data_IF_077069770907
#
_entry.id   IF_077069770907
#
_cell.length_a   1.000
_cell.length_b   1.000
_cell.length_c   1.000
_cell.angle_alpha   90.00
_cell.angle_beta   90.00
_cell.angle_gamma   90.00
#
_symmetry.space_group_name_H-M   'P 1'
#
loop_
_entity.id
_entity.type
_entity.pdbx_description
1 polymer ?
#
# COMPACT_ATOMS: atom_id res chain seq x y z
N UNK A 1 14.70 -22.83 24.35
CA UNK A 1 15.25 -23.15 23.96
C UNK A 1 16.72 -22.18 24.62
N UNK A 2 17.46 -23.56 25.17
CA UNK A 2 18.68 -22.65 25.98
C UNK A 2 19.68 -22.09 24.91
N UNK A 3 20.56 -20.68 25.64
CA UNK A 3 21.08 -19.84 24.83
C UNK A 3 21.81 -20.77 24.09
N UNK A 4 23.24 -22.02 24.46
CA UNK A 4 23.89 -22.66 23.79
C UNK A 4 23.17 -23.25 22.33
N UNK A 5 22.18 -23.69 22.61
CA UNK A 5 21.67 -24.70 21.39
C UNK A 5 20.61 -23.79 20.39
N UNK A 6 20.21 -22.21 20.52
CA UNK A 6 20.28 -21.02 20.08
C UNK A 6 21.47 -20.49 19.02
N UNK A 7 22.55 -20.75 20.25
CA UNK A 7 23.98 -19.89 19.03
C UNK A 7 24.48 -21.76 18.17
N UNK A 8 24.24 -22.55 18.31
CA UNK A 8 24.88 -23.45 17.91
C UNK A 8 23.75 -23.47 16.22
N UNK A 9 22.67 -23.64 16.83
CA UNK A 9 21.33 -23.25 15.09
C UNK A 9 22.17 -22.47 14.33
N UNK A 10 22.19 -20.85 14.98
CA UNK A 10 22.93 -19.50 13.88
C UNK A 10 23.86 -20.02 13.63
N UNK A 11 24.90 -20.68 14.44
CA UNK A 11 26.37 -20.90 13.36
C UNK A 11 26.12 -21.96 12.22
N UNK A 12 25.35 -22.82 12.71
CA UNK A 12 24.93 -23.69 11.26
C UNK A 12 23.75 -23.52 10.71
N UNK A 13 23.59 -22.69 10.51
CA UNK A 13 22.73 -22.08 9.48
C UNK A 13 22.93 -20.97 8.87
N UNK A 14 24.28 -20.15 9.38
CA UNK A 14 24.69 -18.54 8.76
C UNK A 14 25.10 -18.87 7.78
N UNK A 15 26.16 -19.70 6.93
CA UNK A 15 26.16 -19.51 5.51
C UNK A 15 25.51 -19.77 4.56
N UNK A 16 24.12 -20.58 4.91
CA UNK A 16 22.65 -20.73 4.13
C UNK A 16 21.92 -19.11 4.13
N UNK A 17 22.18 -18.65 5.24
CA UNK A 17 21.80 -17.06 5.51
C UNK A 17 22.07 -16.02 4.83
N UNK A 18 23.49 -15.99 4.93
CA UNK A 18 23.97 -15.06 3.64
C UNK A 18 23.88 -15.47 2.29
N UNK A 19 24.22 -16.61 1.90
CA UNK A 19 23.75 -16.90 0.38
C UNK A 19 22.22 -16.71 0.02
N UNK A 20 21.07 -16.68 0.69
CA UNK A 20 19.87 -16.25 0.75
C UNK A 20 19.89 -15.06 0.49
N UNK A 21 20.56 -14.07 1.40
CA UNK A 21 20.91 -12.88 1.49
C UNK A 21 21.36 -12.09 0.26
N UNK A 22 22.17 -12.48 -0.22
CA UNK A 22 22.70 -12.14 -1.58
C UNK A 22 21.85 -12.30 -2.69
N UNK A 23 21.22 -13.51 -2.64
CA UNK A 23 19.83 -14.08 -3.93
C UNK A 23 18.85 -12.94 -3.58
N UNK A 24 18.36 -12.87 -2.43
CA UNK A 24 17.64 -12.05 -2.40
C UNK A 24 17.52 -10.46 -2.71
N UNK A 25 18.71 -9.96 -3.08
CA UNK A 25 19.11 -8.57 -2.74
C UNK A 25 19.27 -8.62 -4.27
N UNK A 26 20.30 -9.53 -5.28
CA UNK A 26 20.57 -9.51 -6.32
C UNK A 26 19.17 -9.79 -7.63
N UNK A 27 18.45 -10.55 -7.34
CA UNK A 27 17.00 -10.42 -7.94
C UNK A 27 15.64 -10.59 -7.62
N UNK A 28 15.47 -11.48 -6.38
CA UNK A 28 14.39 -12.09 -6.01
C UNK A 28 13.27 -11.11 -5.41
N UNK A 29 13.96 -10.01 -4.59
CA UNK A 29 13.30 -8.87 -4.40
C UNK A 29 13.06 -7.62 -5.41
N UNK A 30 13.44 -7.91 -6.34
CA UNK A 30 13.24 -7.13 -7.87
C UNK A 30 12.13 -7.73 -8.55
N UNK A 31 12.25 -8.84 -8.62
CA UNK A 31 10.87 -9.59 -9.51
C UNK A 31 10.11 -9.82 -8.71
N UNK A 32 9.30 -10.16 -7.72
CA UNK A 32 8.06 -10.14 -6.34
C UNK A 32 7.95 -8.67 -6.32
N UNK A 33 8.86 -7.70 -6.21
CA UNK A 33 8.20 -6.34 -6.22
C UNK A 33 7.82 -5.88 -7.84
N UNK A 34 8.42 -6.06 -8.74
CA UNK A 34 7.80 -5.84 -10.20
C UNK A 34 6.77 -6.18 -10.46
N UNK A 35 6.38 -7.64 -10.01
CA UNK A 35 5.00 -8.99 -9.88
C UNK A 35 4.06 -7.69 -9.27
N UNK A 36 4.21 -7.42 -8.39
CA UNK A 36 2.85 -6.37 -7.62
C UNK A 36 2.89 -5.19 -8.25
N UNK A 37 3.74 -4.37 -8.57
CA UNK A 37 3.60 -3.03 -9.84
C UNK A 37 2.72 -3.56 -11.11
N UNK A 38 2.91 -4.98 -11.49
CA UNK A 38 2.21 -5.01 -13.12
C UNK A 38 0.80 -5.32 -12.17
N UNK A 39 0.59 -5.80 -11.19
CA UNK A 39 -0.80 -6.34 -11.08
C UNK A 39 -1.55 -5.04 -10.78
N UNK A 40 -0.91 -3.81 -10.16
CA UNK A 40 -1.27 -2.77 -9.79
C UNK A 40 -2.24 -1.88 -11.26
N UNK A 41 -0.79 -2.25 -12.26
CA UNK A 41 -1.03 -1.59 -13.78
C UNK A 41 -2.10 -2.02 -14.56
N UNK A 42 -2.01 -3.32 -14.18
CA UNK A 42 -2.74 -4.26 -15.38
C UNK A 42 -4.43 -4.17 -14.92
N UNK A 43 -4.39 -3.59 -13.56
CA UNK A 43 -5.56 -3.43 -13.20
C UNK A 43 -6.90 -3.15 -13.56
N UNK A 44 -8.05 -3.43 -14.29
CA UNK A 44 -9.46 -2.89 -14.75
C UNK A 44 -9.66 -2.09 -13.74
N UNK A 45 -9.49 -1.29 -13.69
CA UNK A 45 -10.57 -0.10 -13.15
C UNK A 45 -11.61 0.87 -13.46
N UNK A 46 -12.47 1.29 -13.56
CA UNK A 46 -13.99 2.14 -13.77
C UNK A 46 -13.53 3.51 -13.83
N UNK A 47 -11.82 3.90 -13.68
CA UNK A 47 -11.26 5.10 -13.74
C UNK A 47 -10.11 4.89 -14.83
N UNK A 48 -9.33 5.82 -15.32
CA UNK A 48 -8.21 6.27 -16.09
C UNK A 48 -7.48 6.09 -14.77
N UNK A 49 -6.48 5.11 -14.41
CA UNK A 49 -5.23 5.22 -13.36
C UNK A 49 -3.86 5.74 -14.32
N UNK A 50 -3.60 6.62 -13.27
CA UNK A 50 -2.37 6.84 -13.46
C UNK A 50 -1.14 6.83 -11.78
N UNK A 51 -0.47 6.89 -12.06
CA UNK A 51 0.43 6.94 -11.09
C UNK A 51 1.77 6.80 -11.37
N UNK A 52 3.14 6.69 -10.00
CA UNK A 52 4.12 5.94 -10.07
C UNK A 52 4.43 4.39 -9.15
N UNK A 53 4.23 3.73 -10.19
CA UNK A 53 4.63 2.52 -9.98
C UNK A 53 6.33 2.17 -9.65
N UNK A 54 6.78 2.42 -8.83
CA UNK A 54 7.89 2.07 -8.64
C UNK A 54 8.68 1.20 -6.99
N UNK A 55 7.72 0.27 -6.79
CA UNK A 55 8.05 -0.65 -5.88
C UNK A 55 9.28 -0.97 -5.15
N UNK A 56 10.08 -1.68 -6.34
CA UNK A 56 11.54 -1.70 -6.28
C UNK A 56 12.30 -0.89 -5.50
N UNK A 57 12.06 0.34 -5.55
CA UNK A 57 13.21 1.40 -5.19
C UNK A 57 12.38 1.59 -3.82
N UNK A 58 11.08 2.29 -4.09
CA UNK A 58 10.26 3.07 -3.03
C UNK A 58 9.76 2.37 -1.86
N UNK A 59 9.51 1.08 -1.92
CA UNK A 59 8.83 0.01 -1.52
C UNK A 59 7.04 0.42 -1.43
N UNK A 60 7.36 0.69 -2.11
CA UNK A 60 5.46 1.68 -2.44
C UNK A 60 4.96 2.24 -3.91
N UNK A 61 3.66 1.59 -4.39
CA UNK A 61 3.34 2.27 -5.28
C UNK A 61 2.47 3.34 -5.20
N UNK A 62 2.42 4.62 -5.79
CA UNK A 62 1.39 5.28 -5.58
C UNK A 62 0.55 5.44 -7.14
N UNK A 63 -0.40 5.29 -7.08
CA UNK A 63 -1.82 5.44 -8.00
C UNK A 63 -3.31 6.43 -7.49
N UNK A 64 -3.76 6.97 -8.84
CA UNK A 64 -5.00 7.86 -8.83
C UNK A 64 -5.79 7.79 -9.63
N UNK A 65 -7.29 8.01 -9.45
CA UNK A 65 -8.00 8.55 -10.98
C UNK A 65 -7.58 9.51 -11.59
N UNK A 66 -7.28 9.43 -12.70
CA UNK A 66 -6.76 11.11 -13.60
C UNK A 66 -7.42 12.24 -13.41
N UNK A 67 -9.05 12.60 -12.94
CA UNK A 67 -9.87 13.43 -12.50
C UNK A 67 -9.71 13.91 -10.73
N UNK A 68 -8.44 13.67 -10.30
CA UNK A 68 -8.05 13.36 -9.19
C UNK A 68 -7.00 14.57 -9.30
N UNK A 69 -6.42 14.67 -10.17
CA UNK A 69 -5.11 15.61 -10.71
C UNK A 69 -5.65 17.33 -9.90
N UNK A 70 -5.06 17.53 -9.45
CA UNK A 70 -5.23 19.16 -9.06
C UNK A 70 -4.47 20.27 -9.87
N UNK A 71 -3.23 19.60 -10.45
CA UNK A 71 -2.47 20.56 -11.55
C UNK A 71 -2.47 19.04 -12.49
N UNK A 72 -2.66 20.00 -14.11
CA UNK A 72 -2.21 19.12 -15.36
C UNK A 72 -0.88 18.98 -15.88
N UNK A 73 0.34 19.44 -15.15
CA UNK A 73 1.62 19.70 -15.53
C UNK A 73 2.45 18.14 -15.45
N UNK A 74 1.79 17.71 -14.65
CA UNK A 74 2.51 16.33 -13.83
C UNK A 74 2.08 14.73 -13.42
N UNK A 75 1.20 14.15 -14.54
CA UNK A 75 0.63 12.76 -14.41
C UNK A 75 1.23 11.99 -13.71
N UNK A 76 2.33 11.98 -13.18
CA UNK A 76 3.16 10.88 -12.01
C UNK A 76 3.61 11.50 -10.94
N UNK A 77 3.48 13.12 -10.86
CA UNK A 77 3.78 12.91 -9.38
C UNK A 77 2.48 12.95 -8.32
N UNK A 78 2.59 11.86 -7.45
CA UNK A 78 1.13 12.27 -6.27
C UNK A 78 1.07 13.37 -5.41
N UNK A 79 1.72 14.18 -5.26
CA UNK A 79 2.09 15.49 -4.61
C UNK A 79 1.37 16.27 -5.24
N UNK A 80 0.99 15.93 -6.53
CA UNK A 80 0.09 17.27 -7.89
C UNK A 80 -1.47 16.89 -7.82
N UNK A 81 -1.96 15.53 -6.76
CA UNK A 81 -3.42 15.10 -6.52
C UNK A 81 -3.88 15.73 -5.06
N UNK A 82 -5.28 15.71 -5.67
CA UNK A 82 -5.98 15.82 -4.33
C UNK A 82 -6.03 14.65 -3.42
N UNK A 83 -6.23 13.57 -3.56
CA UNK A 83 -5.96 12.52 -3.06
C UNK A 83 -5.19 11.02 -3.58
N UNK A 84 -4.01 10.28 -3.61
CA UNK A 84 -4.29 8.81 -4.46
C UNK A 84 -4.18 7.73 -3.63
N UNK A 85 -4.08 6.81 -4.05
CA UNK A 85 -4.00 5.65 -3.33
C UNK A 85 -2.69 5.01 -3.36
N UNK A 86 -2.53 4.39 -2.63
CA UNK A 86 -0.76 3.66 -2.23
C UNK A 86 -1.06 1.98 -1.88
N UNK A 87 -0.26 1.18 -2.85
CA UNK A 87 0.33 0.26 -1.56
C UNK A 87 1.58 0.35 -1.32
N UNK A 88 1.56 -0.58 0.09
CA UNK A 88 2.90 -0.17 0.62
C UNK A 88 2.91 -1.05 2.19
N UNK A 89 3.93 -0.73 2.94
CA UNK A 89 3.59 -1.67 4.10
C UNK A 89 3.09 -0.68 5.71
N UNK A 90 1.85 -1.91 6.30
CA UNK A 90 1.45 -1.24 7.95
C UNK A 90 3.04 -1.18 8.65
N UNK A 91 3.55 -1.21 8.51
CA UNK A 91 5.02 -0.66 9.22
C UNK A 91 5.22 0.89 9.31
N UNK A 92 5.14 1.18 7.92
CA UNK A 92 4.63 2.70 7.13
C UNK A 92 3.66 3.27 8.09
N UNK A 93 2.67 2.86 8.07
CA UNK A 93 1.45 3.37 8.85
C UNK A 93 1.40 3.10 10.66
N UNK A 94 1.94 2.38 10.77
CA UNK A 94 1.43 1.89 12.35
C UNK A 94 2.81 2.25 13.17
N UNK A 95 4.14 2.75 12.55
CA UNK A 95 5.21 2.82 13.42
C UNK A 95 6.01 2.00 13.50
N UNK A 96 6.00 0.66 13.83
CA UNK A 96 7.00 -0.28 13.97
C UNK A 96 7.47 -0.70 12.34
N UNK A 97 8.86 -0.88 13.11
CA UNK A 97 10.03 -0.98 12.25
C UNK A 97 10.55 -2.08 12.43
N UNK A 98 10.27 -3.72 11.67
CA UNK A 98 10.50 -4.95 12.51
C UNK A 98 11.07 -6.10 11.79
N UNK A 99 11.70 -5.76 10.43
CA UNK A 99 12.37 -6.56 9.24
C UNK A 99 13.52 -6.23 8.57
N UNK A 100 14.60 -7.29 8.48
CA UNK A 100 15.93 -6.78 7.98
C UNK A 100 15.75 -7.15 6.49
N UNK A 101 14.92 -7.80 5.65
CA UNK A 101 14.50 -7.89 4.61
C UNK A 101 12.81 -7.32 3.99
N UNK A 102 12.63 -6.66 3.03
CA UNK A 102 11.56 -6.51 2.91
C UNK A 102 10.49 -7.35 2.38
N UNK A 103 10.98 -7.62 2.16
CA UNK A 103 9.92 -8.91 1.44
C UNK A 103 9.47 -9.98 2.60
N UNK A 104 9.96 -9.80 3.90
CA UNK A 104 9.61 -10.22 4.80
C UNK A 104 8.03 -10.27 5.35
N UNK A 105 7.54 -8.92 5.02
CA UNK A 105 5.89 -8.40 4.81
C UNK A 105 5.42 -8.68 4.01
N UNK A 106 5.60 -9.77 3.29
CA UNK A 106 4.96 -10.27 2.03
C UNK A 106 4.41 -11.35 2.24
N UNK A 107 5.00 -12.16 3.52
CA UNK A 107 4.64 -13.35 3.71
C UNK A 107 4.70 -13.29 5.11
N UNK A 108 4.46 -12.45 6.10
CA UNK A 108 4.03 -12.04 7.75
C UNK A 108 2.83 -11.34 7.72
N UNK A 109 1.88 -11.45 8.82
CA UNK A 109 0.89 -11.55 9.53
C UNK A 109 1.35 -10.27 10.55
N UNK A 110 3.05 -9.80 11.15
CA UNK A 110 3.47 -8.88 11.51
C UNK A 110 3.49 -7.59 10.75
N UNK A 111 4.05 -8.00 10.32
CA UNK A 111 4.32 -6.50 9.06
C UNK A 111 3.36 -7.48 7.97
N UNK A 112 2.52 -6.28 7.04
CA UNK A 112 1.71 -6.71 6.26
C UNK A 112 1.69 -5.91 4.90
N UNK A 113 1.40 -6.22 3.86
CA UNK A 113 0.57 -5.28 2.99
C UNK A 113 -0.18 -4.44 3.29
N UNK A 114 -0.60 -3.35 3.20
CA UNK A 114 -1.94 -2.54 2.74
C UNK A 114 -2.18 -1.49 1.50
N UNK A 115 -2.69 -1.63 1.25
CA UNK A 115 -3.58 -0.82 0.59
C UNK A 115 -4.25 0.53 1.07
N UNK A 116 -3.78 1.92 0.94
CA UNK A 116 -4.33 3.03 1.63
C UNK A 116 -4.68 4.19 0.71
N UNK A 117 -5.82 5.34 1.22
CA UNK A 117 -6.42 5.97 0.55
C UNK A 117 -5.79 7.05 1.11
N UNK A 118 -4.96 8.03 0.48
CA UNK A 118 -4.18 9.02 1.24
C UNK A 118 -5.15 10.80 0.49
N UNK A 119 -5.12 11.59 1.37
CA UNK A 119 -5.94 13.18 0.88
C UNK A 119 -4.70 14.13 0.85
N UNK A 120 -4.25 14.56 0.02
CA UNK A 120 -2.64 15.72 0.05
C UNK A 120 -3.65 17.14 0.60
N UNK A 121 -4.07 16.93 1.91
CA UNK A 121 -4.18 18.36 2.83
C UNK A 121 -3.79 19.63 2.12
N UNK A 122 -2.43 19.07 1.42
CA UNK A 122 -1.98 20.64 0.86
C UNK A 122 -2.81 21.47 -0.54
N UNK A 123 -3.53 20.58 -0.82
CA UNK A 123 -3.95 21.04 -2.27
C UNK A 123 -5.63 21.47 -1.69
N UNK A 124 -5.98 21.88 -0.46
CA UNK A 124 -6.97 22.44 -0.11
C UNK A 124 -6.97 23.95 0.55
N UNK A 125 -6.58 25.05 0.18
CA UNK A 125 -6.53 26.18 0.28
C UNK A 125 -7.23 27.00 1.41
N UNK A 126 -8.00 26.37 1.87
CA UNK A 126 -9.11 26.82 3.25
C UNK A 126 -8.29 26.04 4.39
N UNK A 127 -7.93 24.93 4.64
CA UNK A 127 -7.55 23.72 5.41
C UNK A 127 -6.63 23.78 6.49
N UNK A 128 -6.90 23.90 7.59
CA UNK A 128 -5.99 23.52 8.64
C UNK A 128 -5.75 22.54 8.88
N UNK A 129 -5.04 22.16 10.15
CA UNK A 129 -4.96 20.60 10.08
C UNK A 129 -5.94 20.04 11.22
N UNK A 130 -6.36 21.26 11.83
CA UNK A 130 -7.47 20.78 13.13
C UNK A 130 -8.85 20.41 12.63
N UNK A 131 -9.15 21.31 11.08
CA UNK A 131 -10.25 21.26 10.53
C UNK A 131 -10.45 19.81 9.79
N UNK A 132 -9.13 19.50 9.48
CA UNK A 132 -8.66 17.97 8.28
C UNK A 132 -9.27 16.93 8.91
N UNK A 133 -8.59 17.18 10.15
CA UNK A 133 -8.44 15.95 11.09
C UNK A 133 -10.22 15.67 11.65
N UNK A 134 -10.64 16.75 11.98
CA UNK A 134 -12.82 16.76 12.08
C UNK A 134 -13.12 15.81 11.18
N UNK A 135 -12.51 16.55 9.77
CA UNK A 135 -13.19 16.73 8.28
C UNK A 135 -13.50 14.89 8.60
N UNK A 136 -11.87 14.15 8.70
CA UNK A 136 -11.79 12.66 7.47
C UNK A 136 -12.57 11.69 9.16
N UNK A 137 -12.66 12.53 10.33
CA UNK A 137 -13.64 11.56 11.68
C UNK A 137 -14.56 11.53 11.17
N UNK A 138 -15.71 12.91 10.58
CA UNK A 138 -16.70 13.09 10.53
C UNK A 138 -16.86 12.15 8.97
N UNK A 139 -16.20 11.94 7.88
CA UNK A 139 -16.18 10.88 6.62
C UNK A 139 -16.33 9.63 7.00
N UNK A 140 -15.10 9.29 8.37
CA UNK A 140 -14.86 8.33 8.64
C UNK A 140 -16.64 7.43 9.60
N UNK A 141 -17.02 8.37 10.59
CA UNK A 141 -18.39 8.14 10.94
C UNK A 141 -19.87 8.07 9.97
N UNK A 142 -19.69 9.09 8.76
CA UNK A 142 -20.14 8.97 7.88
C UNK A 142 -20.45 7.70 7.32
N UNK A 143 -19.48 6.95 6.86
CA UNK A 143 -19.22 5.91 5.44
C UNK A 143 -18.82 4.94 6.38
N UNK A 144 -19.80 4.25 7.30
CA UNK A 144 -19.34 3.02 7.67
C UNK A 144 -19.32 1.92 6.87
N UNK A 145 -19.74 2.17 5.10
CA UNK A 145 -19.85 0.73 4.72
C UNK A 145 -17.78 0.42 4.74
N UNK A 146 -17.22 1.46 4.39
CA UNK A 146 -16.14 1.33 4.39
C UNK A 146 -15.20 0.13 5.12
N UNK A 147 -15.47 -0.10 6.72
CA UNK A 147 -15.71 -0.83 7.93
C UNK A 147 -15.68 -2.13 7.21
N UNK A 148 -16.92 -1.86 6.86
CA UNK A 148 -17.41 -3.50 6.08
C UNK A 148 -16.73 -3.65 5.24
N UNK A 149 -16.25 -3.70 4.38
CA UNK A 149 -15.28 -3.50 3.10
C UNK A 149 -13.66 -3.79 4.02
N UNK A 150 -13.64 -4.13 4.92
CA UNK A 150 -12.29 -4.41 5.58
C UNK A 150 -11.33 -2.91 5.96
N UNK A 151 -11.73 -1.54 5.41
CA UNK A 151 -10.99 -0.80 5.51
C UNK A 151 -10.92 -0.56 7.07
N UNK A 152 -9.64 -0.01 7.75
CA UNK A 152 -9.80 0.29 9.27
C UNK A 152 -9.19 2.00 8.80
N UNK A 153 -9.49 2.75 9.73
CA UNK A 153 -9.04 4.50 9.80
C UNK A 153 -7.86 4.53 10.72
N UNK A 154 -7.18 5.35 10.40
CA UNK A 154 -5.82 5.46 10.82
C UNK A 154 -6.02 6.80 11.50
N UNK A 155 -5.90 6.74 13.05
CA UNK A 155 -5.97 7.75 13.75
C UNK A 155 -5.07 8.98 14.02
N UNK A 156 -3.75 8.23 13.44
CA UNK A 156 -2.51 9.13 13.74
C UNK A 156 -2.53 10.28 12.34
N UNK A 157 -2.91 9.10 11.11
CA UNK A 157 -2.41 9.96 9.61
C UNK A 157 -3.91 10.73 9.38
N UNK A 158 -5.12 9.95 9.86
CA UNK A 158 -6.40 10.33 9.73
C UNK A 158 -7.10 10.20 7.76
N UNK A 159 -6.55 9.13 7.79
CA UNK A 159 -6.36 8.44 6.50
C UNK A 159 -7.27 6.65 6.40
N UNK A 160 -7.52 6.25 5.41
CA UNK A 160 -8.29 4.96 5.19
C UNK A 160 -6.94 4.11 4.82
N UNK A 161 -6.86 2.69 5.46
CA UNK A 161 -6.01 1.71 4.45
C UNK A 161 -6.87 -0.28 4.83
N UNK A 162 -6.85 -0.45 4.05
CA UNK A 162 -6.78 -2.24 3.72
C UNK A 162 -5.65 -2.80 4.07
N UNK A 163 -5.94 -3.46 4.95
CA UNK A 163 -5.01 -4.71 4.94
C UNK A 163 -4.83 -5.68 3.93
N UNK A 164 -3.75 -6.26 3.62
CA UNK A 164 -3.57 -7.30 2.80
C UNK A 164 -3.44 -8.21 2.98
N UNK A 165 -3.72 -10.18 3.30
CA UNK A 165 -3.08 -10.69 3.35
C UNK A 165 -2.07 -10.92 2.70
N UNK A 166 -1.10 -11.80 4.08
CA UNK A 166 -0.04 -12.88 3.09
C UNK A 166 -0.15 -13.33 2.19
N UNK A 167 1.14 -13.05 1.17
CA UNK A 167 1.20 -14.15 -0.13
C UNK A 167 1.31 -15.42 0.57
N UNK A 168 0.62 -16.35 -0.21
CA UNK A 168 0.75 -18.09 -0.39
C UNK A 168 2.61 -18.47 -0.56
N UNK A 169 3.58 -18.83 0.03
CA UNK A 169 4.67 -19.00 -0.01
C UNK A 169 4.75 -20.18 -1.48
N UNK A 170 3.79 -21.17 -0.90
CA UNK A 170 3.64 -22.18 -2.15
C UNK A 170 3.12 -21.73 -3.66
N UNK A 171 2.46 -20.93 -3.54
CA UNK A 171 1.86 -19.96 -4.67
C UNK A 171 3.20 -19.15 -5.50
N UNK A 172 4.08 -18.34 -4.75
CA UNK A 172 5.22 -18.15 -4.84
C UNK A 172 6.05 -19.08 -5.44
N UNK A 173 6.56 -20.03 -4.67
CA UNK A 173 7.69 -21.16 -5.09
C UNK A 173 7.41 -21.98 -6.29
N UNK A 174 5.91 -21.95 -6.95
CA UNK A 174 5.41 -22.54 -7.97
C UNK A 174 5.32 -21.38 -9.38
N UNK A 175 5.57 -20.43 -8.82
CA UNK A 175 5.58 -19.50 -10.16
C UNK A 175 6.81 -18.72 -10.30
N UNK A 176 7.54 -18.88 -9.62
CA UNK A 176 8.73 -18.11 -9.38
C UNK A 176 9.80 -19.28 -10.98
N UNK A 177 9.88 -18.20 -11.57
CA UNK A 177 10.08 -16.63 -11.59
C UNK A 177 9.17 -16.29 -12.84
N UNK A 178 9.02 -17.08 -13.61
CA UNK A 178 7.95 -16.75 -14.65
C UNK A 178 6.67 -16.13 -14.96
N UNK A 179 5.75 -16.57 -13.69
CA UNK A 179 4.25 -16.04 -13.73
C UNK A 179 4.22 -15.40 -12.20
N UNK A 180 4.93 -14.69 -11.73
CA UNK A 180 5.11 -14.32 -10.00
C UNK A 180 3.45 -13.28 -10.08
N UNK A 181 3.02 -12.79 -10.60
CA UNK A 181 1.58 -12.02 -10.90
C UNK A 181 0.43 -12.82 -10.20
N UNK A 182 0.62 -14.59 -10.57
CA UNK A 182 -0.29 -15.04 -10.63
C UNK A 182 -0.41 -15.34 -8.58
N UNK A 183 0.47 -15.37 -8.03
CA UNK A 183 0.67 -15.71 -6.52
C UNK A 183 -0.03 -14.50 -5.89
N UNK A 184 -0.31 -13.34 -6.88
CA UNK A 184 -0.40 -11.92 -6.14
C UNK A 184 -2.01 -12.09 -6.11
N UNK A 185 -2.79 -12.89 -5.72
CA UNK A 185 -4.14 -12.98 -5.72
C UNK A 185 -4.46 -12.33 -4.81
N UNK A 186 -3.98 -12.03 -3.59
CA UNK A 186 -4.08 -10.99 -1.67
C UNK A 186 -4.36 -9.62 -2.71
N UNK A 187 -3.03 -9.41 -3.20
CA UNK A 187 -3.43 -7.56 -3.77
C UNK A 187 -4.36 -7.65 -4.71
N UNK A 188 -4.78 -8.66 -5.87
CA UNK A 188 -5.96 -8.54 -6.87
C UNK A 188 -7.66 -8.23 -5.91
N UNK A 189 -7.38 -9.32 -5.03
CA UNK A 189 -8.67 -9.30 -4.20
C UNK A 189 -8.75 -7.36 -3.28
N UNK A 190 -8.02 -6.96 -2.91
CA UNK A 190 -7.17 -5.51 -2.20
C UNK A 190 -8.08 -4.85 -3.44
N UNK A 191 -7.62 -5.03 -4.52
CA UNK A 191 -7.52 -3.96 -6.14
C UNK A 191 -9.36 -3.81 -6.00
N UNK A 192 -9.85 -5.03 -5.54
CA UNK A 192 -11.39 -5.35 -5.98
C UNK A 192 -12.00 -4.56 -5.15
N UNK A 193 -12.00 -5.15 -3.97
CA UNK A 193 -12.45 -4.37 -2.89
C UNK A 193 -12.04 -3.04 -2.53
N UNK A 194 -11.24 -2.12 -3.58
CA UNK A 194 -11.04 -0.48 -3.28
C UNK A 194 -11.81 -0.36 -4.55
N UNK A 195 -11.77 -1.17 -5.52
CA UNK A 195 -12.90 -0.34 -6.74
C UNK A 195 -13.86 -0.56 -6.44
N UNK A 196 -14.60 -1.39 -5.39
CA UNK A 196 -16.28 -1.36 -4.64
C UNK A 196 -15.94 -0.04 -3.76
N UNK A 197 -15.16 0.73 -3.09
CA UNK A 197 -14.84 1.63 -2.71
C UNK A 197 -14.76 2.95 -3.03
N UNK A 198 -14.62 2.68 -3.88
CA UNK A 198 -13.83 3.70 -4.82
C UNK A 198 -14.73 4.63 -5.02
N UNK A 199 -16.04 4.55 -5.19
CA UNK A 199 -17.24 6.06 -5.14
C UNK A 199 -17.36 6.74 -3.66
N UNK A 200 -16.77 5.85 -2.80
CA UNK A 200 -17.10 6.75 -1.54
C UNK A 200 -16.11 7.55 -1.83
N UNK A 201 -14.72 7.06 -1.65
CA UNK A 201 -13.16 7.54 -1.80
C UNK A 201 -13.78 8.78 -2.68
N UNK A 202 -14.45 8.95 -3.62
CA UNK A 202 -14.22 9.96 -4.49
C UNK A 202 -15.38 11.38 -4.23
N UNK A 203 -16.32 10.81 -3.19
CA UNK A 203 -17.59 11.52 -2.55
C UNK A 203 -16.68 12.47 -1.60
N UNK A 204 -15.50 11.71 -0.76
CA UNK A 204 -14.85 12.09 0.47
C UNK A 204 -14.39 13.18 -0.33
N UNK A 205 -13.31 13.23 -1.48
CA UNK A 205 -12.19 13.91 -2.03
C UNK A 205 -13.52 15.16 -2.59
N UNK A 206 -14.69 14.93 -3.16
CA UNK A 206 -15.27 16.26 -3.95
C UNK A 206 -15.96 16.94 -2.61
N UNK A 207 -16.23 16.20 -1.09
CA UNK A 207 -16.78 16.94 0.10
C UNK A 207 -15.57 17.80 0.66
N UNK A 208 -14.68 17.35 0.29
CA UNK A 208 -13.42 18.41 0.85
C UNK A 208 -12.87 19.29 -0.30
N UNK A 209 -13.04 19.33 -1.33
CA UNK A 209 -13.32 20.25 -1.98
C UNK A 209 -14.19 21.15 -2.48
N UNK A 210 -15.27 21.10 -1.98
CA UNK A 210 -16.64 21.94 -1.41
C UNK A 210 -16.53 22.74 0.11
N UNK A 211 -15.74 21.81 0.61
CA UNK A 211 -15.53 22.52 2.22
C UNK A 211 -14.13 23.45 2.56
N UNK A 212 -13.34 22.98 1.73
CA UNK A 212 -12.10 24.12 2.25
C UNK A 212 -11.24 24.46 0.89
N UNK A 213 -12.42 24.68 -0.64
CA UNK A 213 -12.02 25.04 -1.50
C UNK A 213 -10.49 24.59 -2.39
N UNK A 214 -10.30 24.14 -3.37
CA UNK A 214 -8.92 23.66 -3.59
C UNK A 214 -8.00 25.28 -4.18
N UNK A 215 -6.74 25.10 -4.22
CA UNK A 215 -5.34 25.83 -5.03
C UNK A 215 -5.38 25.65 -6.47
#
# INVERSE_FOLDING_TARGET
>A
MSKQAAFKLIIEIIQMFDEASKLISEEFDSELFNAVDNVIKEFEFDFECKGKFDFVKERESRFYPSHWLANSSDGTDANNCYAHYYLGFESEETGKVIHYWGITSLFSNAERMVLGFYSWKKQFSKCGNKDWKEFMIEQNKKYTKLEKLGFKFNTKEHDFYLPIKPLDPKQVIENYPDSLEDAMEPIRDALKTLKEAHPIFNEIVEAAKKKFGTN
#
